data_IF_179630394448
#
_entry.id   IF_179630394448
#
_cell.length_a   1.000
_cell.length_b   1.000
_cell.length_c   1.000
_cell.angle_alpha   90.00
_cell.angle_beta   90.00
_cell.angle_gamma   90.00
#
_symmetry.space_group_name_H-M   'P 1'
#
loop_
_entity.id
_entity.type
_entity.pdbx_description
1 polymer ?
#
# COMPACT_ATOMS: atom_id res chain seq x y z
N UNK A 1 0.21 -2.47 -21.06
CA UNK A 1 1.54 -1.86 -20.68
C UNK A 1 1.44 -2.48 -18.68
N UNK A 2 -0.05 -2.19 -18.72
CA UNK A 2 -0.59 -2.56 -17.85
C UNK A 2 -1.04 -3.94 -17.29
N UNK A 3 -1.14 -4.25 -18.21
CA UNK A 3 -1.04 -6.68 -17.90
C UNK A 3 -0.18 -6.84 -17.79
N UNK A 4 1.23 -6.41 -17.88
CA UNK A 4 2.58 -6.81 -17.48
C UNK A 4 2.68 -6.23 -15.86
N UNK A 5 2.27 -4.98 -15.77
CA UNK A 5 2.50 -4.53 -14.22
C UNK A 5 1.39 -5.69 -13.63
N UNK A 6 0.45 -5.91 -14.07
CA UNK A 6 -0.05 -6.81 -12.89
C UNK A 6 0.08 -8.03 -12.73
N UNK A 7 1.20 -8.80 -14.24
CA UNK A 7 1.93 -10.11 -13.74
C UNK A 7 3.13 -9.86 -12.99
N UNK A 8 3.61 -9.22 -13.19
CA UNK A 8 4.96 -8.53 -12.04
C UNK A 8 4.51 -8.35 -11.36
N UNK A 9 3.71 -7.82 -10.57
CA UNK A 9 3.28 -7.86 -8.95
C UNK A 9 2.63 -8.50 -8.28
N UNK A 10 2.20 -9.84 -9.29
CA UNK A 10 1.45 -10.93 -8.91
C UNK A 10 2.54 -11.81 -7.74
N UNK A 11 1.83 -12.08 -6.60
CA UNK A 11 2.47 -13.53 -5.82
C UNK A 11 3.17 -14.68 -6.77
N UNK A 12 2.19 -14.68 -7.68
CA UNK A 12 2.96 -16.09 -8.47
C UNK A 12 4.57 -15.68 -8.96
N UNK A 13 4.83 -14.43 -9.90
CA UNK A 13 6.26 -14.16 -10.32
C UNK A 13 6.74 -13.96 -9.14
N UNK A 14 6.68 -13.28 -7.87
CA UNK A 14 7.03 -12.60 -7.13
C UNK A 14 7.91 -13.91 -6.38
N UNK A 15 7.13 -15.09 -5.97
CA UNK A 15 7.24 -16.74 -5.32
C UNK A 15 8.43 -17.10 -6.22
N UNK A 16 8.20 -17.04 -7.71
CA UNK A 16 9.25 -17.47 -8.51
C UNK A 16 10.81 -16.52 -8.41
N UNK A 17 10.24 -15.86 -8.15
CA UNK A 17 11.64 -14.45 -8.50
C UNK A 17 12.42 -14.67 -6.59
N UNK A 18 11.74 -14.98 -5.65
CA UNK A 18 12.18 -15.33 -4.25
C UNK A 18 12.66 -16.69 -4.62
N UNK A 19 12.78 -17.64 -5.43
CA UNK A 19 13.22 -18.74 -5.52
C UNK A 19 14.19 -18.81 -6.18
N UNK A 20 14.64 -18.06 -7.00
CA UNK A 20 15.38 -18.12 -8.23
C UNK A 20 16.47 -17.04 -7.68
N UNK A 21 16.28 -15.75 -6.94
CA UNK A 21 17.13 -14.92 -6.47
C UNK A 21 18.09 -14.86 -5.39
N UNK A 22 19.16 -14.44 -4.74
CA UNK A 22 20.18 -14.59 -4.05
C UNK A 22 19.68 -13.69 -3.12
N UNK A 23 20.78 -13.45 -1.66
CA UNK A 23 20.37 -12.46 -0.73
C UNK A 23 20.97 -11.14 -1.20
N UNK A 24 20.27 -9.90 -1.10
CA UNK A 24 21.50 -8.78 -1.29
C UNK A 24 21.27 -8.22 -0.50
N UNK A 25 22.01 -7.04 0.02
CA UNK A 25 22.13 -6.10 1.15
C UNK A 25 20.84 -5.72 1.71
N UNK A 26 20.99 -5.98 3.53
CA UNK A 26 19.70 -5.22 4.20
C UNK A 26 18.22 -6.38 3.55
N UNK A 27 18.24 -7.42 3.86
CA UNK A 27 17.48 -8.42 3.86
C UNK A 27 16.52 -8.03 1.99
N UNK A 28 17.17 -7.53 1.42
CA UNK A 28 16.61 -7.29 0.04
C UNK A 28 17.42 -8.93 -1.14
N UNK A 29 16.71 -8.99 -2.37
CA UNK A 29 17.22 -10.03 -3.10
C UNK A 29 17.61 -9.55 -4.08
N UNK A 30 18.56 -9.90 -5.05
CA UNK A 30 19.40 -9.43 -6.35
C UNK A 30 18.12 -9.36 -7.23
N UNK A 31 17.90 -8.06 -7.83
CA UNK A 31 17.06 -8.06 -9.54
C UNK A 31 18.17 -7.65 -10.51
N UNK A 32 19.18 -8.27 -10.63
CA UNK A 32 19.90 -8.12 -12.30
C UNK A 32 18.91 -9.43 -13.07
N UNK A 33 19.78 -8.96 -14.22
CA UNK A 33 19.48 -9.36 -15.55
C UNK A 33 19.20 -11.09 -15.41
N UNK A 34 20.21 -11.89 -14.52
CA UNK A 34 20.13 -13.47 -14.45
C UNK A 34 19.10 -13.67 -13.57
N UNK A 35 18.15 -12.66 -13.16
CA UNK A 35 17.33 -13.44 -12.24
C UNK A 35 15.60 -13.15 -12.78
N UNK A 36 15.95 -11.06 -13.37
CA UNK A 36 14.73 -11.42 -13.90
C UNK A 36 14.29 -12.11 -15.59
N UNK A 37 15.64 -12.40 -15.90
CA UNK A 37 14.88 -12.83 -17.47
C UNK A 37 14.47 -14.39 -17.33
N UNK A 38 14.81 -15.31 -16.24
CA UNK A 38 14.38 -16.44 -16.13
C UNK A 38 12.56 -16.73 -16.05
N UNK A 39 12.08 -15.27 -14.94
CA UNK A 39 11.02 -15.29 -15.26
C UNK A 39 9.66 -15.82 -15.84
N UNK A 40 9.03 -16.76 -15.27
CA UNK A 40 7.92 -17.31 -16.63
C UNK A 40 6.73 -16.43 -16.34
N UNK A 41 7.20 -15.44 -17.65
CA UNK A 41 6.08 -14.28 -18.36
C UNK A 41 4.80 -15.15 -19.50
N UNK A 42 4.23 -15.63 -18.99
CA UNK A 42 3.30 -15.84 -19.83
C UNK A 42 2.26 -15.08 -20.52
N UNK A 43 2.01 -15.34 -22.20
CA UNK A 43 1.30 -14.00 -22.38
C UNK A 43 -0.19 -14.45 -23.13
N UNK A 44 -0.67 -13.50 -21.93
CA UNK A 44 -2.12 -13.64 -22.15
C UNK A 44 -2.70 -13.52 -23.39
N UNK A 45 -4.38 -14.17 -23.42
CA UNK A 45 -5.02 -13.69 -24.52
C UNK A 45 -5.70 -12.65 -24.73
N UNK A 46 -6.22 -12.54 -25.88
CA UNK A 46 -6.71 -10.89 -26.08
C UNK A 46 -7.56 -10.26 -24.81
N UNK A 47 -8.36 -11.46 -24.46
CA UNK A 47 -9.81 -11.30 -23.58
C UNK A 47 -8.78 -10.65 -22.11
N UNK A 48 -8.00 -11.64 -21.72
CA UNK A 48 -6.88 -11.69 -20.87
C UNK A 48 -6.37 -9.98 -20.61
N UNK A 49 -5.55 -10.07 -21.79
CA UNK A 49 -5.41 -8.68 -22.15
C UNK A 49 -6.08 -7.42 -21.43
N UNK A 50 -7.14 -7.21 -21.88
CA UNK A 50 -8.41 -6.63 -21.83
C UNK A 50 -8.34 -6.19 -19.96
N UNK A 51 -8.68 -7.17 -19.59
CA UNK A 51 -8.98 -8.23 -18.14
C UNK A 51 -7.81 -7.40 -17.42
N UNK A 52 -6.63 -7.55 -17.61
CA UNK A 52 -5.24 -7.52 -16.55
C UNK A 52 -4.84 -6.39 -17.21
N UNK A 53 -5.49 -5.33 -18.26
CA UNK A 53 -5.26 -4.03 -18.54
C UNK A 53 -6.30 -2.98 -17.32
N UNK A 54 -7.47 -2.87 -17.62
CA UNK A 54 -8.41 -2.55 -16.75
C UNK A 54 -7.88 -2.70 -15.26
N UNK A 55 -7.45 -4.06 -14.61
CA UNK A 55 -7.34 -4.41 -13.50
C UNK A 55 -6.05 -3.04 -12.96
N UNK A 56 -4.88 -3.89 -13.66
CA UNK A 56 -3.80 -2.47 -13.43
C UNK A 56 -3.85 -1.16 -13.51
N UNK A 57 -4.71 -0.65 -14.39
CA UNK A 57 -5.26 1.04 -14.39
C UNK A 57 -6.36 1.28 -12.89
N UNK A 58 -7.00 -0.08 -12.86
CA UNK A 58 -7.89 0.17 -11.38
C UNK A 58 -6.81 0.19 -10.47
N UNK A 59 -5.73 -0.31 -9.86
CA UNK A 59 -4.71 -0.45 -9.00
C UNK A 59 -3.91 0.67 -8.70
N UNK A 60 -3.95 1.03 -9.80
CA UNK A 60 -2.69 2.36 -10.17
C UNK A 60 -3.86 3.72 -9.50
N UNK A 61 -4.96 3.52 -10.09
CA UNK A 61 -5.68 4.93 -9.74
C UNK A 61 -5.70 4.78 -8.23
N UNK A 62 -6.25 3.53 -7.20
CA UNK A 62 -6.77 3.62 -6.20
C UNK A 62 -5.48 3.89 -5.90
N UNK A 63 -4.15 3.47 -6.22
CA UNK A 63 -3.00 3.70 -5.10
C UNK A 63 -2.58 5.27 -4.64
N UNK A 64 -2.97 5.81 -6.37
CA UNK A 64 -3.05 7.30 -5.94
C UNK A 64 -4.17 7.86 -5.41
N UNK A 65 -5.18 7.46 -5.43
CA UNK A 65 -6.13 8.04 -4.81
C UNK A 65 -5.93 8.06 -3.10
N UNK A 66 -5.47 6.61 -2.60
CA UNK A 66 -4.95 6.69 -1.39
C UNK A 66 -3.87 7.48 -1.16
N UNK A 67 -2.83 7.59 -2.04
CA UNK A 67 -1.51 8.23 -1.76
C UNK A 67 -1.89 9.91 -1.46
N UNK A 68 -3.11 10.92 -1.98
CA UNK A 68 -3.70 11.77 -1.82
C UNK A 68 -4.31 12.36 -0.75
N UNK A 69 -5.17 11.26 -0.41
CA UNK A 69 -6.53 11.09 0.77
C UNK A 69 -4.91 11.56 1.70
N UNK A 70 -4.44 10.59 2.16
CA UNK A 70 -3.32 10.72 2.53
C UNK A 70 -2.36 11.78 2.90
N UNK A 71 -2.25 12.47 1.78
CA UNK A 71 -1.27 14.22 1.54
C UNK A 71 -2.17 15.34 1.99
N UNK A 72 -3.57 14.82 1.97
CA UNK A 72 -4.65 15.85 1.94
C UNK A 72 -4.54 16.10 3.65
N UNK A 73 -5.01 14.85 4.03
CA UNK A 73 -4.91 15.16 5.56
C UNK A 73 -3.71 15.61 6.15
N UNK A 74 -2.34 15.58 6.02
CA UNK A 74 -0.81 16.11 6.27
C UNK A 74 -0.94 17.36 5.94
N UNK A 75 -1.44 17.49 4.58
CA UNK A 75 -1.49 19.38 4.33
C UNK A 75 -2.70 20.01 5.01
N UNK A 76 -3.20 19.30 5.55
CA UNK A 76 -4.72 20.13 5.53
C UNK A 76 -4.17 20.25 7.72
N UNK A 77 -3.33 19.30 8.20
CA UNK A 77 -3.01 19.17 9.64
C UNK A 77 -1.94 20.47 9.45
N UNK A 78 -1.15 20.36 8.67
CA UNK A 78 0.08 20.86 8.67
C UNK A 78 -0.54 22.62 8.70
N UNK A 79 -1.36 23.21 7.57
CA UNK A 79 -2.08 24.18 7.55
C UNK A 79 -2.35 24.67 8.69
N UNK A 80 -3.22 23.41 9.72
CA UNK A 80 -3.78 24.34 11.18
C UNK A 80 -3.10 23.97 12.32
N UNK A 81 -1.66 23.29 11.91
CA UNK A 81 -0.65 23.26 13.11
C UNK A 81 0.39 24.54 12.80
N UNK A 82 0.45 24.80 11.50
CA UNK A 82 1.39 26.47 10.85
C UNK A 82 3.02 25.59 10.50
N UNK A 83 3.10 24.12 11.02
CA UNK A 83 3.85 23.02 10.69
C UNK A 83 3.57 21.72 9.90
N UNK A 84 4.30 21.77 8.25
CA UNK A 84 4.00 20.37 8.33
C UNK A 84 4.17 18.76 9.56
N UNK A 85 3.31 18.11 9.11
CA UNK A 85 3.07 16.74 10.29
C UNK A 85 5.02 15.93 10.33
N UNK A 86 5.15 16.00 8.87
CA UNK A 86 6.60 14.88 8.15
C UNK A 86 7.79 15.51 8.45
N UNK A 87 8.19 17.51 9.18
CA UNK A 87 9.10 17.82 10.32
C UNK A 87 9.10 17.29 11.20
N UNK A 88 7.92 16.77 11.91
CA UNK A 88 7.60 16.41 13.48
C UNK A 88 8.53 15.22 14.03
N UNK A 89 8.97 15.22 15.32
CA UNK A 89 9.18 13.97 16.05
C UNK A 89 7.71 13.39 15.93
N UNK A 90 7.83 11.70 15.17
CA UNK A 90 6.36 11.16 15.23
C UNK A 90 5.80 11.39 13.53
N UNK A 91 6.48 11.85 12.98
CA UNK A 91 6.56 11.81 11.67
C UNK A 91 5.75 10.55 10.70
N UNK A 92 6.62 9.62 11.02
CA UNK A 92 6.54 7.74 10.93
C UNK A 92 4.98 7.93 10.82
N UNK A 93 4.91 7.53 12.08
CA UNK A 93 3.26 7.36 12.62
C UNK A 93 2.01 8.48 11.71
N UNK A 94 2.83 9.72 11.98
CA UNK A 94 1.40 10.76 11.28
C UNK A 94 1.30 10.65 9.78
N UNK A 95 2.39 9.91 9.38
CA UNK A 95 2.11 9.56 7.47
C UNK A 95 1.23 8.35 7.40
N UNK A 96 0.90 7.51 8.56
CA UNK A 96 0.20 6.20 8.57
C UNK A 96 -1.31 6.47 9.52
N UNK A 97 -1.86 7.65 9.55
CA UNK A 97 -2.80 8.20 10.43
C UNK A 97 -3.67 7.28 10.85
N UNK A 98 -4.21 6.56 9.90
CA UNK A 98 -5.44 5.84 9.68
C UNK A 98 -5.01 4.35 10.55
N UNK A 99 -3.96 4.05 11.11
CA UNK A 99 -3.58 2.76 12.01
C UNK A 99 -3.53 3.83 13.62
N UNK A 100 -4.37 5.29 14.07
CA UNK A 100 -3.97 5.58 15.16
C UNK A 100 -5.76 6.18 14.59
N UNK A 101 -5.97 6.52 16.41
CA UNK A 101 -6.82 7.05 16.84
C UNK A 101 -6.68 8.41 16.73
N UNK A 102 -7.46 9.67 16.66
CA UNK A 102 -7.14 10.96 17.20
C UNK A 102 -7.12 11.37 18.48
N UNK A 103 -6.68 10.70 19.62
CA UNK A 103 -6.22 10.59 20.56
C UNK A 103 -4.52 10.62 20.70
N UNK A 104 -4.38 9.56 20.01
CA UNK A 104 -3.04 9.01 19.72
C UNK A 104 -2.12 10.00 18.86
N UNK A 105 -2.82 10.75 17.92
CA UNK A 105 -2.22 11.87 16.53
C UNK A 105 -2.11 12.93 17.75
N UNK A 106 -3.18 13.54 18.96
CA UNK A 106 -2.92 14.18 19.48
C UNK A 106 -1.66 14.11 20.77
N UNK A 107 -1.32 13.12 21.59
CA UNK A 107 -0.52 12.53 22.20
C UNK A 107 1.12 12.89 21.45
N UNK A 108 0.76 12.63 19.87
CA UNK A 108 2.21 12.89 19.16
C UNK A 108 2.39 13.69 18.76
N UNK A 109 1.71 14.88 19.12
CA UNK A 109 1.35 16.35 18.75
C UNK A 109 2.03 17.42 19.26
N UNK A 110 1.43 16.68 20.83
CA UNK A 110 1.89 17.16 22.33
C UNK A 110 3.55 16.96 23.00
N UNK A 111 3.94 15.93 22.11
CA UNK A 111 5.46 15.94 22.26
C UNK A 111 6.15 17.30 21.45
N UNK A 112 5.66 17.96 20.45
CA UNK A 112 5.91 19.16 20.06
C UNK A 112 5.80 20.16 19.84
N UNK A 113 5.08 20.69 21.28
CA UNK A 113 3.50 21.53 21.28
C UNK A 113 4.54 23.20 21.05
N UNK A 114 5.45 23.29 21.20
CA UNK A 114 6.75 24.56 21.56
C UNK A 114 6.47 25.03 19.88
N UNK A 115 6.59 23.93 18.82
CA UNK A 115 6.88 23.74 17.79
C UNK A 115 5.40 24.29 16.18
N UNK A 116 4.22 24.23 17.43
CA UNK A 116 3.01 24.16 16.65
C UNK A 116 2.65 25.46 17.05
N UNK A 117 1.99 26.02 15.98
CA UNK A 117 0.87 27.56 15.77
C UNK A 117 -0.86 27.17 16.57
N UNK A 118 -1.26 25.71 17.33
CA UNK A 118 -1.98 25.79 17.84
C UNK A 118 -1.60 24.65 19.19
N UNK A 119 -2.46 24.58 20.25
CA UNK A 119 -2.81 24.24 21.40
C UNK A 119 -3.31 22.64 20.96
N UNK A 120 -1.98 21.72 20.98
CA UNK A 120 -3.06 20.27 21.15
C UNK A 120 -4.02 19.66 22.93
N UNK A 121 -3.82 20.22 23.57
CA UNK A 121 -4.47 19.79 24.54
C UNK A 121 -6.13 20.56 24.73
N UNK A 122 -6.08 22.01 23.56
CA UNK A 122 -7.33 22.81 23.50
C UNK A 122 -8.73 21.55 23.22
N UNK A 123 -9.66 21.34 23.84
CA UNK A 123 -10.16 20.96 23.55
C UNK A 123 -11.11 21.43 22.02
N UNK A 124 -11.09 22.22 21.63
CA UNK A 124 -11.54 22.95 20.44
C UNK A 124 -11.22 22.44 19.25
N UNK A 125 -9.78 21.99 19.52
CA UNK A 125 -8.66 21.41 18.44
C UNK A 125 -9.13 20.03 18.25
N UNK A 126 -9.24 19.47 19.05
CA UNK A 126 -9.32 18.03 19.54
C UNK A 126 -10.74 17.65 19.17
N UNK A 127 -11.65 18.63 18.73
CA UNK A 127 -12.76 18.34 17.95
C UNK A 127 -13.14 18.24 17.03
N UNK A 128 -12.01 19.36 16.44
CA UNK A 128 -12.02 19.51 15.38
C UNK A 128 -11.14 18.43 14.28
N UNK A 129 -9.93 18.14 15.15
CA UNK A 129 -9.03 16.92 14.25
C UNK A 129 -9.87 15.56 14.41
N UNK A 130 -10.54 15.14 15.66
CA UNK A 130 -11.00 14.11 15.58
C UNK A 130 -12.41 14.20 14.57
N UNK A 131 -12.76 15.06 14.10
CA UNK A 131 -14.23 15.51 12.77
C UNK A 131 -13.39 15.15 11.41
N UNK A 132 -12.00 15.57 11.18
CA UNK A 132 -11.29 15.67 10.03
C UNK A 132 -10.73 14.10 9.86
N UNK A 133 -10.08 13.74 10.68
CA UNK A 133 -9.26 12.34 11.02
C UNK A 133 -10.29 11.29 10.31
N UNK A 134 -11.67 11.51 11.57
CA UNK A 134 -12.48 10.41 11.20
C UNK A 134 -13.09 10.22 9.57
N UNK A 135 -13.53 11.82 8.80
CA UNK A 135 -13.82 11.78 7.53
C UNK A 135 -12.67 11.30 6.67
N UNK A 136 -11.54 11.60 6.86
CA UNK A 136 -10.01 11.42 6.23
C UNK A 136 -10.17 9.85 6.21
N UNK A 137 -10.17 8.81 7.45
CA UNK A 137 -9.40 7.71 7.65
C UNK A 137 -11.22 7.12 7.35
N UNK A 138 -12.21 7.14 7.09
CA UNK A 138 -13.54 6.84 6.39
C UNK A 138 -13.39 6.27 5.21
N UNK A 139 -12.89 7.77 4.38
CA UNK A 139 -12.51 7.69 2.83
C UNK A 139 -11.42 6.72 2.46
N UNK A 140 -10.34 6.70 3.38
CA UNK A 140 -9.20 6.01 3.31
C UNK A 140 -9.19 4.60 3.28
N UNK A 141 -10.35 4.02 4.52
CA UNK A 141 -10.72 2.93 4.52
C UNK A 141 -11.27 2.45 3.07
N UNK A 142 -12.32 3.23 2.57
CA UNK A 142 -13.06 2.12 1.86
C UNK A 142 -12.13 2.52 0.39
N UNK A 143 -11.29 3.25 0.09
CA UNK A 143 -10.17 3.19 -1.04
C UNK A 143 -9.33 1.87 -0.51
N UNK A 144 -8.96 1.43 0.37
CA UNK A 144 -7.63 0.33 0.62
C UNK A 144 -8.59 -1.12 0.54
N UNK A 145 -10.45 -0.82 0.73
CA UNK A 145 -10.99 -1.91 0.63
C UNK A 145 -11.15 -2.51 -0.67
N UNK A 146 -11.43 -1.57 -1.32
CA UNK A 146 -11.27 -1.09 -3.17
C UNK A 146 -9.94 -1.84 -3.50
N UNK A 147 -9.40 -1.71 -2.73
CA UNK A 147 -7.64 -1.63 -3.34
C UNK A 147 -7.31 -3.65 -3.40
N UNK A 148 -7.73 -3.87 -1.95
CA UNK A 148 -7.84 -5.39 -1.37
C UNK A 148 -8.72 -5.96 -2.66
N UNK A 149 -9.49 -5.46 -2.59
CA UNK A 149 -11.02 -6.59 -3.62
C UNK A 149 -9.91 -6.18 -5.23
N UNK A 150 -9.82 -5.56 -5.46
CA UNK A 150 -9.30 -5.66 -7.37
C UNK A 150 -7.73 -6.04 -7.03
N UNK A 151 -7.07 -6.20 -6.07
CA UNK A 151 -5.77 -7.03 -6.10
C UNK A 151 -5.96 -8.59 -5.94
N UNK A 152 -7.25 -9.24 -4.52
CA UNK A 152 -7.84 -10.16 -4.85
C UNK A 152 -8.07 -10.79 -6.52
N UNK A 153 -9.02 -9.99 -6.91
CA UNK A 153 -8.88 -10.02 -8.77
C UNK A 153 -8.28 -10.10 -9.60
N UNK A 154 -7.26 -9.37 -9.10
CA UNK A 154 -6.11 -9.84 -10.22
C UNK A 154 -5.18 -10.69 -10.13
N UNK A 155 -5.08 -11.24 -8.55
CA UNK A 155 -4.27 -12.41 -8.21
C UNK A 155 -5.15 -13.96 -8.57
N UNK A 156 -6.13 -13.40 -8.46
CA UNK A 156 -7.57 -14.52 -9.39
C UNK A 156 -7.25 -14.85 -10.77
N UNK A 157 -6.99 -13.78 -11.44
CA UNK A 157 -6.94 -13.41 -13.08
C UNK A 157 -5.20 -14.40 -13.50
N UNK A 158 -4.48 -14.10 -12.18
CA UNK A 158 -2.96 -14.12 -12.93
C UNK A 158 -2.84 -15.81 -12.73
N UNK A 159 -3.39 -16.41 -11.29
CA UNK A 159 -3.85 -17.80 -11.28
C UNK A 159 -4.72 -18.53 -12.40
N UNK A 160 -5.40 -17.76 -12.98
CA UNK A 160 -6.31 -18.42 -14.32
C UNK A 160 -4.61 -18.51 -15.76
N UNK A 161 -4.38 -17.61 -15.66
CA UNK A 161 -3.54 -17.01 -16.81
C UNK A 161 -2.37 -18.49 -16.69
N UNK A 162 -1.67 -18.77 -15.44
CA UNK A 162 -0.79 -19.64 -14.97
C UNK A 162 -1.66 -20.88 -14.90
N UNK A 163 -2.86 -20.75 -15.13
CA UNK A 163 -3.53 -22.38 -15.28
C UNK A 163 -3.49 -23.19 -13.79
N UNK A 164 -2.97 -22.47 -12.50
CA UNK A 164 -2.99 -23.23 -11.26
C UNK A 164 -4.08 -23.87 -10.68
N UNK A 165 -4.16 -24.42 -10.25
CA UNK A 165 -5.21 -25.69 -9.29
C UNK A 165 -4.87 -25.08 -8.48
N UNK A 166 -6.19 -25.30 -7.14
CA UNK A 166 -6.59 -24.72 -6.06
C UNK A 166 -5.07 -25.24 -5.01
N UNK A 167 -4.81 -26.25 -5.18
CA UNK A 167 -3.96 -26.89 -4.41
C UNK A 167 -2.37 -26.46 -4.51
N UNK A 168 -2.08 -26.43 -5.98
CA UNK A 168 -0.97 -25.03 -6.45
C UNK A 168 -1.02 -23.94 -5.48
N UNK A 169 -2.01 -23.58 -5.56
CA UNK A 169 -1.85 -21.90 -4.86
C UNK A 169 -1.88 -22.13 -3.88
N UNK A 170 -2.84 -23.17 -3.22
CA UNK A 170 -1.92 -23.04 -1.39
C UNK A 170 -0.83 -23.84 -1.16
N UNK A 171 -0.17 -24.69 -1.97
CA UNK A 171 1.57 -25.02 -1.68
C UNK A 171 1.91 -23.86 -1.78
N UNK A 172 1.93 -22.98 -2.83
CA UNK A 172 2.32 -21.51 -3.03
C UNK A 172 2.61 -20.71 -2.17
N UNK A 173 0.92 -20.30 -1.32
CA UNK A 173 1.36 -18.98 -0.68
C UNK A 173 1.51 -19.77 1.10
N UNK A 174 1.47 -21.31 1.22
CA UNK A 174 2.26 -21.74 2.60
C UNK A 174 3.85 -21.29 1.87
N UNK A 175 4.69 -21.85 1.32
CA UNK A 175 5.61 -21.43 1.03
C UNK A 175 6.57 -20.05 1.02
N UNK A 176 5.01 -19.56 0.64
CA UNK A 176 5.58 -17.88 0.40
C UNK A 176 5.54 -17.54 1.64
N UNK A 177 4.75 -17.76 2.63
CA UNK A 177 4.54 -16.92 3.93
C UNK A 177 5.39 -17.42 4.68
N UNK A 178 6.41 -18.38 4.43
CA UNK A 178 7.17 -19.12 5.12
C UNK A 178 8.92 -18.49 4.65
N UNK A 179 8.49 -18.01 3.74
CA UNK A 179 9.86 -17.37 3.14
C UNK A 179 9.57 -15.97 2.63
N UNK A 180 8.38 -14.78 3.63
CA UNK A 180 8.45 -13.98 3.55
C UNK A 180 9.82 -13.31 4.98
N UNK A 181 10.70 -12.59 4.31
CA UNK A 181 11.89 -11.98 5.22
C UNK A 181 11.06 -10.98 6.10
#
# INVERSE_FOLDING_TARGET
>A
MWSLMVVLNSRVVDWVFRRGSVPFRGDFLSANKQFIAPLPIRLPSSAQVGELDRLGRRLHALTAEVAEEREGFLDWLGGVLGVHPRVLPGATALTRYENLDAGEILAILARSRARLGRDPDARAFGELLAGEHGASAERLGAHLSDLTAVEAEAERSIADLYELSKAQRALMDTDYESSAP
#
